data_IF_454573681578
#
_entry.id   IF_454573681578
#
_cell.length_a   1.000
_cell.length_b   1.000
_cell.length_c   1.000
_cell.angle_alpha   90.00
_cell.angle_beta   90.00
_cell.angle_gamma   90.00
#
_symmetry.space_group_name_H-M   'P 1'
#
loop_
_entity.id
_entity.type
_entity.pdbx_description
1 polymer ?
#
# COMPACT_ATOMS: atom_id res chain seq x y z
N UNK A 1 4.21 -36.37 5.85
CA UNK A 1 4.41 -36.96 7.38
C UNK A 1 5.24 -36.20 7.89
N UNK A 2 6.10 -35.38 7.40
CA UNK A 2 7.11 -34.48 7.29
C UNK A 2 6.77 -32.86 7.85
N UNK A 3 5.59 -32.67 7.23
CA UNK A 3 5.04 -30.88 7.37
C UNK A 3 3.78 -31.29 8.37
N UNK A 4 3.62 -32.37 8.79
CA UNK A 4 2.54 -32.19 10.05
C UNK A 4 3.40 -32.36 11.05
N UNK A 5 4.49 -33.31 11.33
CA UNK A 5 5.80 -32.81 12.31
C UNK A 5 6.05 -31.76 12.81
N UNK A 6 6.23 -30.93 11.69
CA UNK A 6 6.74 -29.55 11.68
C UNK A 6 5.63 -28.55 11.81
N UNK A 7 4.32 -28.83 11.92
CA UNK A 7 3.14 -28.02 12.45
C UNK A 7 2.88 -28.53 13.29
N UNK A 8 3.20 -29.63 14.14
CA UNK A 8 2.48 -30.23 15.89
C UNK A 8 4.16 -29.14 16.60
N UNK A 9 5.32 -29.27 15.95
CA UNK A 9 5.98 -28.58 16.63
C UNK A 9 6.31 -26.88 16.61
N UNK A 10 5.71 -26.29 15.17
CA UNK A 10 5.29 -24.89 15.13
C UNK A 10 3.90 -24.89 16.38
N UNK A 11 3.26 -25.13 16.78
CA UNK A 11 2.25 -25.26 17.69
C UNK A 11 2.69 -24.93 18.81
N UNK A 12 3.82 -26.32 19.30
CA UNK A 12 4.32 -26.19 20.35
C UNK A 12 5.38 -24.79 20.66
N UNK A 13 5.92 -24.45 19.60
CA UNK A 13 6.87 -23.17 19.70
C UNK A 13 6.21 -21.83 19.91
N UNK A 14 5.23 -21.60 19.11
CA UNK A 14 4.92 -20.38 19.12
C UNK A 14 4.09 -20.57 20.50
N UNK A 15 4.09 -21.25 21.29
CA UNK A 15 4.07 -21.24 22.87
C UNK A 15 5.38 -20.33 23.77
N UNK A 16 6.84 -20.78 22.57
CA UNK A 16 7.79 -20.55 22.98
C UNK A 16 8.07 -19.00 22.24
N UNK A 17 7.83 -18.80 21.45
CA UNK A 17 7.99 -17.21 20.98
C UNK A 17 9.54 -17.82 19.47
N UNK A 18 10.04 -18.45 19.75
CA UNK A 18 10.61 -18.94 18.80
C UNK A 18 10.33 -19.85 17.10
N UNK A 19 9.23 -19.74 16.80
CA UNK A 19 9.13 -20.31 15.04
C UNK A 19 8.21 -18.78 14.62
N UNK A 20 8.70 -18.87 13.43
CA UNK A 20 7.44 -18.09 12.40
C UNK A 20 6.60 -18.38 11.36
N UNK A 21 5.67 -18.06 12.08
CA UNK A 21 4.89 -18.87 11.12
C UNK A 21 4.79 -18.39 9.64
N UNK A 22 5.17 -17.59 9.10
CA UNK A 22 5.89 -17.41 7.45
C UNK A 22 6.89 -18.60 7.11
N UNK A 23 7.69 -18.96 7.99
CA UNK A 23 8.71 -19.84 7.95
C UNK A 23 8.34 -21.18 7.32
N UNK A 24 7.23 -21.55 8.42
CA UNK A 24 6.38 -23.01 8.40
C UNK A 24 5.51 -22.85 7.21
N UNK A 25 4.37 -21.93 6.68
CA UNK A 25 3.92 -21.78 5.39
C UNK A 25 4.85 -21.92 4.20
N UNK A 26 6.44 -21.28 4.62
CA UNK A 26 7.01 -21.25 3.42
C UNK A 26 7.65 -23.16 3.00
N UNK A 27 7.64 -23.66 4.16
CA UNK A 27 8.49 -24.93 4.18
C UNK A 27 6.89 -25.94 3.51
N UNK A 28 5.65 -25.51 3.89
CA UNK A 28 4.64 -26.31 3.78
C UNK A 28 4.23 -26.22 1.96
N UNK A 29 4.55 -24.36 1.32
CA UNK A 29 3.93 -24.58 -0.04
C UNK A 29 5.06 -25.31 -0.44
N UNK A 30 6.72 -25.26 -0.75
CA UNK A 30 7.84 -25.64 -0.70
C UNK A 30 7.48 -27.37 -1.08
N UNK A 31 6.96 -28.07 0.27
CA UNK A 31 7.11 -29.24 0.16
C UNK A 31 5.68 -29.71 -0.52
N UNK A 32 4.72 -29.20 -0.90
CA UNK A 32 3.78 -29.25 -1.90
C UNK A 32 4.05 -29.03 -3.43
N UNK A 33 4.58 -27.85 -3.53
CA UNK A 33 5.53 -27.50 -5.22
C UNK A 33 6.57 -28.70 -5.42
N UNK A 34 7.40 -29.11 -4.76
CA UNK A 34 8.38 -30.07 -4.99
C UNK A 34 7.34 -31.55 -4.65
N UNK A 35 6.73 -31.65 -4.51
CA UNK A 35 5.65 -33.28 -4.43
C UNK A 35 5.24 -33.14 -5.86
N UNK A 36 5.00 -31.98 -6.84
CA UNK A 36 4.39 -32.37 -7.96
C UNK A 36 4.97 -32.14 -9.08
N UNK A 37 6.04 -31.20 -8.40
CA UNK A 37 7.63 -31.43 -9.54
C UNK A 37 8.33 -32.70 -9.75
N UNK A 38 8.56 -33.26 -8.79
CA UNK A 38 9.60 -34.14 -8.69
C UNK A 38 9.10 -36.06 -9.25
N UNK A 39 7.34 -35.72 -9.35
CA UNK A 39 6.46 -36.86 -9.37
C UNK A 39 5.29 -36.61 -10.43
N UNK A 40 6.36 -35.56 -11.26
CA UNK A 40 5.88 -34.93 -12.95
C UNK A 40 5.57 -36.00 -13.62
N UNK A 41 6.74 -36.72 -13.91
CA UNK A 41 6.46 -37.35 -15.06
C UNK A 41 5.72 -38.77 -14.69
N UNK A 42 5.55 -39.08 -13.15
CA UNK A 42 4.88 -40.57 -12.51
C UNK A 42 3.25 -40.28 -12.74
N UNK A 43 2.74 -38.80 -12.46
CA UNK A 43 1.49 -38.48 -12.63
C UNK A 43 1.16 -38.39 -13.87
N UNK A 44 1.96 -38.31 -14.96
CA UNK A 44 1.84 -38.01 -15.87
C UNK A 44 1.55 -39.24 -16.88
N UNK A 45 1.92 -40.27 -16.24
CA UNK A 45 2.05 -41.54 -16.88
C UNK A 45 1.44 -42.75 -16.44
N UNK A 46 0.94 -42.57 -15.04
CA UNK A 46 -0.09 -43.38 -14.11
C UNK A 46 -1.38 -42.93 -14.07
N UNK A 47 -1.63 -41.42 -14.31
CA UNK A 47 -2.92 -41.16 -13.93
C UNK A 47 -3.31 -40.09 -14.76
N UNK A 48 -3.52 -40.65 -15.94
CA UNK A 48 -4.34 -40.39 -17.49
C UNK A 48 -4.02 -38.68 -17.65
N UNK A 49 -2.52 -38.65 -17.97
CA UNK A 49 -1.62 -37.72 -18.67
C UNK A 49 -1.77 -36.64 -17.71
N UNK A 50 -2.05 -35.55 -18.28
CA UNK A 50 -2.09 -33.70 -17.33
C UNK A 50 -3.10 -34.10 -16.57
N UNK A 51 -4.44 -34.49 -16.83
CA UNK A 51 -5.20 -34.55 -15.72
C UNK A 51 -4.79 -34.82 -14.63
N UNK A 52 -4.22 -35.94 -14.37
CA UNK A 52 -3.62 -36.68 -13.42
C UNK A 52 -2.66 -35.74 -12.28
N UNK A 53 -1.98 -34.43 -13.01
CA UNK A 53 -1.45 -33.74 -12.30
C UNK A 53 -1.99 -32.90 -11.81
N UNK A 54 -3.59 -32.24 -12.97
CA UNK A 54 -4.34 -31.55 -11.70
C UNK A 54 -5.61 -32.15 -10.65
N UNK A 55 -5.25 -33.13 -10.74
CA UNK A 55 -5.82 -33.77 -9.81
C UNK A 55 -5.19 -33.50 -8.44
N UNK A 56 -3.65 -34.33 -8.78
CA UNK A 56 -2.63 -33.98 -7.48
C UNK A 56 -2.51 -33.12 -7.25
N UNK A 57 -2.43 -31.95 -7.33
CA UNK A 57 -2.72 -30.59 -7.09
C UNK A 57 -3.83 -30.31 -6.50
N UNK A 58 -5.52 -30.34 -6.74
CA UNK A 58 -5.96 -30.42 -6.07
C UNK A 58 -6.00 -30.98 -4.46
N UNK A 59 -5.92 -32.34 -4.89
CA UNK A 59 -5.47 -32.82 -3.43
C UNK A 59 -4.49 -31.90 -2.62
N UNK A 60 -3.22 -32.07 -2.97
CA UNK A 60 -2.23 -30.61 -2.57
C UNK A 60 -2.84 -29.99 -1.73
N UNK A 61 -4.05 -28.93 -2.69
CA UNK A 61 -4.67 -27.66 -1.89
C UNK A 61 -5.43 -27.90 -0.96
N UNK A 62 -6.15 -29.02 -1.13
CA UNK A 62 -6.76 -29.50 0.51
C UNK A 62 -6.10 -29.67 1.48
N UNK A 63 -4.95 -29.77 1.28
CA UNK A 63 -4.44 -30.11 2.42
C UNK A 63 -3.69 -28.74 3.06
N UNK A 64 -3.46 -27.84 1.72
CA UNK A 64 -3.29 -26.30 2.10
C UNK A 64 -4.33 -25.67 2.29
N UNK A 65 -5.65 -26.09 2.36
CA UNK A 65 -6.83 -25.07 2.27
C UNK A 65 -6.83 -25.52 3.87
N UNK A 66 -6.71 -26.63 4.60
CA UNK A 66 -6.60 -27.20 6.10
C UNK A 66 -5.57 -26.43 6.72
N UNK A 67 -4.28 -26.99 6.57
CA UNK A 67 -3.13 -27.14 7.36
C UNK A 67 -2.22 -25.49 7.33
N UNK A 68 -2.44 -24.15 6.16
CA UNK A 68 -1.98 -23.43 5.80
C UNK A 68 -3.02 -22.45 6.46
N UNK A 69 -4.21 -22.76 6.30
CA UNK A 69 -5.47 -22.11 7.18
C UNK A 69 -5.40 -21.76 8.51
N UNK A 70 -4.90 -22.97 9.05
CA UNK A 70 -5.01 -23.18 10.57
C UNK A 70 -3.69 -22.48 11.37
N UNK A 71 -2.55 -22.00 10.22
CA UNK A 71 -1.19 -21.83 10.56
C UNK A 71 -1.50 -20.19 11.00
N UNK A 72 -2.22 -19.89 9.91
CA UNK A 72 -2.30 -18.49 9.45
C UNK A 72 -3.62 -18.00 10.69
N UNK A 73 -4.47 -18.45 10.91
CA UNK A 73 -5.17 -18.40 12.00
C UNK A 73 -4.87 -18.45 13.49
N UNK A 74 -4.05 -19.46 13.92
CA UNK A 74 -3.19 -19.24 14.62
C UNK A 74 -1.87 -18.37 15.08
N UNK A 75 -1.51 -17.57 13.90
CA UNK A 75 -1.10 -16.45 14.12
C UNK A 75 -1.76 -15.37 14.12
N UNK A 76 -3.13 -15.29 13.60
CA UNK A 76 -3.94 -14.06 14.33
C UNK A 76 -4.18 -14.29 15.50
N UNK A 77 -4.38 -15.16 16.09
CA UNK A 77 -4.83 -15.47 17.40
C UNK A 77 -3.24 -14.76 18.38
N UNK A 78 -2.12 -15.42 17.92
CA UNK A 78 -1.14 -15.57 18.72
C UNK A 78 -1.00 -13.42 18.71
N UNK A 79 -0.95 -13.33 17.99
CA UNK A 79 -1.08 -11.67 17.94
C UNK A 79 -2.04 -10.87 17.71
N UNK A 80 -3.27 -11.65 18.57
CA UNK A 80 -4.48 -10.83 19.20
C UNK A 80 -4.97 -10.12 17.80
N UNK A 81 -4.79 -9.87 16.55
CA UNK A 81 -5.65 -8.88 15.70
C UNK A 81 -6.34 -8.53 16.22
N UNK A 82 -7.53 -9.40 15.85
CA UNK A 82 -9.19 -9.00 16.19
C UNK A 82 -9.17 -7.92 17.81
N UNK A 83 -8.56 -8.49 18.59
CA UNK A 83 -8.66 -7.59 19.98
C UNK A 83 -7.58 -6.06 19.70
N UNK A 84 -6.60 -6.41 19.06
CA UNK A 84 -5.74 -4.46 18.57
C UNK A 84 -6.64 -3.78 17.31
N UNK A 85 -7.17 -4.48 16.42
CA UNK A 85 -7.85 -3.74 15.57
C UNK A 85 -9.49 -3.17 16.32
N UNK A 86 -9.97 -3.85 17.02
CA UNK A 86 -11.15 -3.75 18.05
C UNK A 86 -10.36 -2.34 18.89
N UNK A 87 -9.51 -2.17 19.65
CA UNK A 87 -8.58 -1.00 20.39
C UNK A 87 -8.51 -0.08 19.02
N UNK A 88 -7.47 -0.06 18.41
CA UNK A 88 -7.81 0.72 17.06
C UNK A 88 -8.89 1.57 16.53
N UNK A 89 -10.05 0.76 16.35
CA UNK A 89 -11.41 1.50 15.69
C UNK A 89 -11.83 2.30 17.39
N UNK A 90 -11.82 1.75 18.41
CA UNK A 90 -12.22 2.44 19.64
C UNK A 90 -11.50 4.21 20.08
N UNK A 91 -10.45 3.64 19.31
CA UNK A 91 -9.12 5.06 19.35
C UNK A 91 -9.86 5.87 18.36
N UNK A 92 -9.66 5.84 17.79
CA UNK A 92 -10.72 6.37 16.49
C UNK A 92 -11.92 7.53 16.70
N UNK A 93 -12.84 6.58 17.26
CA UNK A 93 -13.53 7.12 17.79
C UNK A 93 -14.08 8.31 18.96
N UNK A 94 -12.85 8.24 19.51
CA UNK A 94 -12.74 8.75 20.95
C UNK A 94 -11.54 9.35 20.71
N UNK A 95 -10.99 10.11 19.52
CA UNK A 95 -10.11 10.87 19.09
C UNK A 95 -9.90 12.09 19.94
N UNK A 96 -11.46 12.70 20.38
CA UNK A 96 -11.69 14.07 20.34
C UNK A 96 -11.58 13.83 22.49
N UNK A 97 -11.34 12.78 23.28
CA UNK A 97 -11.06 12.48 24.48
C UNK A 97 -9.47 12.75 24.94
N UNK A 98 -9.17 13.49 26.01
CA UNK A 98 -7.99 13.94 26.68
C UNK A 98 -7.31 12.77 27.18
N UNK A 99 -6.38 12.38 26.34
CA UNK A 99 -5.44 10.80 27.56
C UNK A 99 -5.89 9.63 26.99
N UNK A 100 -6.36 9.40 26.15
CA UNK A 100 -6.80 7.97 25.32
C UNK A 100 -5.40 8.04 24.42
N UNK A 101 -4.14 7.08 25.06
CA UNK A 101 -2.95 6.72 24.02
C UNK A 101 -3.64 5.68 23.24
N UNK A 102 -3.48 5.39 21.95
CA UNK A 102 -3.75 4.66 20.89
C UNK A 102 -2.34 3.27 21.12
N UNK A 103 -2.44 2.31 20.21
CA UNK A 103 -1.48 1.42 20.32
C UNK A 103 0.13 1.54 19.62
N UNK A 104 1.13 1.14 20.54
CA UNK A 104 2.10 1.84 19.71
C UNK A 104 2.80 1.83 18.17
N UNK A 105 2.57 2.53 17.25
CA UNK A 105 3.02 2.29 16.07
C UNK A 105 4.11 0.92 15.84
N UNK A 106 5.36 1.71 16.75
CA UNK A 106 6.33 0.23 16.22
C UNK A 106 6.18 -0.74 16.51
N UNK A 107 5.28 -1.35 17.10
CA UNK A 107 4.36 -2.76 17.08
C UNK A 107 3.50 -2.97 16.15
N UNK A 108 2.56 -1.75 15.82
CA UNK A 108 2.14 -2.32 14.10
C UNK A 108 3.01 -2.70 13.94
N UNK A 109 3.88 -1.42 13.40
CA UNK A 109 4.99 -1.58 11.43
C UNK A 109 5.54 -3.36 11.93
N UNK A 110 5.63 -3.62 13.09
CA UNK A 110 6.02 -5.15 13.54
C UNK A 110 5.13 -6.34 12.23
N UNK A 111 4.01 -6.28 13.16
CA UNK A 111 2.69 -6.77 12.49
C UNK A 111 2.41 -6.50 10.88
N UNK A 112 2.73 -5.20 10.72
CA UNK A 112 2.82 -5.17 8.90
C UNK A 112 3.50 -5.76 8.34
N UNK A 113 4.74 -5.90 8.52
CA UNK A 113 6.02 -6.53 8.31
C UNK A 113 5.72 -8.12 7.92
N UNK A 114 5.02 -8.78 9.13
CA UNK A 114 4.60 -10.19 9.38
C UNK A 114 3.59 -10.49 8.69
N UNK A 115 2.78 -9.92 8.50
CA UNK A 115 1.50 -10.22 7.42
C UNK A 115 2.00 -10.16 6.47
N UNK A 116 2.69 -9.07 5.74
CA UNK A 116 2.94 -9.17 4.20
C UNK A 116 3.73 -9.99 4.01
N UNK A 117 4.45 -10.72 4.47
CA UNK A 117 5.70 -11.62 4.35
C UNK A 117 4.35 -13.44 4.05
N UNK A 118 3.65 -12.99 5.04
CA UNK A 118 2.59 -14.08 5.27
C UNK A 118 1.37 -14.15 3.63
N UNK A 119 1.18 -12.80 3.25
CA UNK A 119 0.33 -12.74 2.41
C UNK A 119 0.75 -12.78 1.28
N UNK A 120 2.70 -12.08 1.18
CA UNK A 120 3.12 -12.51 -0.56
C UNK A 120 3.57 -14.28 -1.01
N UNK A 121 3.86 -14.58 0.56
CA UNK A 121 4.09 -16.40 0.04
C UNK A 121 3.16 -16.97 -0.43
N UNK A 122 1.80 -16.49 0.36
CA UNK A 122 0.35 -17.18 0.14
C UNK A 122 -0.09 -16.96 -1.75
N UNK A 123 0.62 -15.53 -1.64
CA UNK A 123 0.44 -15.35 -3.12
C UNK A 123 0.84 -15.85 -3.96
N UNK A 124 2.84 -16.00 -3.88
CA UNK A 124 3.62 -16.65 -5.01
C UNK A 124 3.09 -18.08 -4.77
N UNK A 125 2.98 -18.60 -4.07
CA UNK A 125 2.44 -20.61 -3.85
C UNK A 125 1.30 -20.26 -5.02
N UNK A 126 -0.21 -19.17 -4.50
CA UNK A 126 -1.51 -19.59 -5.75
C UNK A 126 -0.83 -19.45 -7.04
N UNK A 127 -0.13 -18.31 -7.51
CA UNK A 127 0.14 -17.39 -8.84
C UNK A 127 0.98 -19.18 -9.42
N UNK A 128 2.01 -19.64 -8.64
CA UNK A 128 2.77 -20.44 -9.37
C UNK A 128 1.80 -21.55 -9.62
N UNK A 129 0.97 -22.18 -8.66
CA UNK A 129 0.02 -23.13 -8.62
C UNK A 129 -1.13 -23.35 -9.56
N UNK A 130 -1.66 -21.91 -10.11
CA UNK A 130 -2.63 -21.85 -11.20
C UNK A 130 -1.58 -21.51 -12.27
N UNK A 131 -0.76 -21.35 -12.01
CA UNK A 131 0.46 -21.02 -13.94
C UNK A 131 0.98 -22.26 -13.85
N UNK A 132 1.46 -23.31 -13.38
CA UNK A 132 1.56 -24.83 -13.92
C UNK A 132 0.52 -25.72 -14.54
N UNK A 133 -1.05 -25.54 -13.86
CA UNK A 133 -2.29 -25.75 -14.09
C UNK A 133 -2.47 -25.62 -15.08
N UNK A 134 -2.41 -24.02 -15.54
CA UNK A 134 -2.65 -23.05 -17.36
C UNK A 134 -1.65 -23.61 -18.20
N UNK A 135 -0.46 -23.87 -17.74
CA UNK A 135 0.41 -24.82 -18.64
C UNK A 135 0.69 -25.83 -19.06
N UNK A 136 -0.46 -26.89 -18.77
CA UNK A 136 -0.48 -28.23 -19.13
C UNK A 136 -2.00 -27.35 -20.40
N UNK A 137 -1.67 -29.01 -21.05
CA UNK A 137 -2.54 -28.64 -22.68
C UNK A 137 -3.16 -29.50 -23.07
N UNK A 138 -2.95 -30.39 -22.51
CA UNK A 138 -3.80 -32.41 -23.14
C UNK A 138 -4.48 -31.99 -21.34
N UNK A 139 -4.97 -31.35 -21.21
CA UNK A 139 -6.10 -31.07 -20.03
C UNK A 139 -7.78 -31.62 -20.16
N UNK A 140 -8.56 -31.96 -19.65
CA UNK A 140 -9.84 -32.40 -19.49
C UNK A 140 -10.46 -30.11 -19.31
N UNK A 141 -11.20 -29.70 -20.65
CA UNK A 141 -11.53 -28.02 -20.20
C UNK A 141 -12.69 -27.62 -19.15
N UNK A 142 -13.11 -28.78 -18.43
CA UNK A 142 -13.61 -28.50 -17.02
C UNK A 142 -13.21 -28.48 -15.99
N UNK A 143 -11.74 -29.61 -15.80
CA UNK A 143 -11.00 -29.37 -14.76
C UNK A 143 -9.75 -28.03 -14.47
N UNK A 144 -9.86 -27.63 -15.27
CA UNK A 144 -8.87 -26.19 -15.43
C UNK A 144 -9.77 -25.22 -14.47
N UNK A 145 -10.66 -24.70 -14.70
CA UNK A 145 -11.51 -23.55 -14.10
C UNK A 145 -12.04 -24.72 -12.65
N UNK A 146 -12.03 -25.35 -12.96
CA UNK A 146 -12.21 -26.30 -11.16
C UNK A 146 -11.33 -26.04 -10.34
N UNK A 147 -10.22 -26.46 -10.85
CA UNK A 147 -8.85 -26.37 -10.24
C UNK A 147 -8.50 -24.80 -9.43
N UNK A 148 -8.53 -23.92 -10.65
CA UNK A 148 -8.22 -22.37 -10.76
C UNK A 148 -8.79 -21.79 -9.19
N UNK A 149 -10.05 -22.99 -9.59
CA UNK A 149 -11.25 -22.09 -8.29
C UNK A 149 -11.28 -22.36 -7.31
N UNK A 150 -10.36 -23.82 -6.71
CA UNK A 150 -10.02 -24.00 -5.76
C UNK A 150 -9.18 -23.35 -4.98
N UNK A 151 -8.04 -22.98 -5.66
CA UNK A 151 -7.18 -22.16 -5.35
C UNK A 151 -7.83 -20.53 -4.94
N UNK A 152 -8.73 -20.29 -5.79
CA UNK A 152 -9.18 -18.34 -5.33
C UNK A 152 -10.52 -18.64 -4.53
N UNK A 153 -11.02 -19.58 -3.99
CA UNK A 153 -12.03 -19.69 -2.98
C UNK A 153 -11.76 -20.67 -2.21
N UNK A 154 -11.11 -21.40 -2.16
CA UNK A 154 -10.45 -22.46 -1.02
C UNK A 154 -10.46 -21.58 0.15
N UNK A 155 -10.79 -22.72 1.36
CA UNK A 155 -10.37 -22.28 2.66
C UNK A 155 -8.87 -21.29 3.28
N UNK A 156 -8.21 -21.91 2.56
CA UNK A 156 -6.97 -20.87 2.59
C UNK A 156 -6.54 -19.56 1.98
N UNK A 157 -7.40 -18.84 0.86
CA UNK A 157 -7.33 -18.06 0.31
C UNK A 157 -8.77 -17.38 1.00
N UNK A 158 -9.63 -17.39 1.78
CA UNK A 158 -10.61 -16.88 2.64
C UNK A 158 -9.97 -16.31 3.62
N UNK A 159 -9.05 -17.42 4.54
CA UNK A 159 -8.23 -16.62 5.57
C UNK A 159 -7.20 -15.64 5.48
N UNK A 160 -6.60 -15.73 4.12
CA UNK A 160 -5.60 -14.85 3.80
C UNK A 160 -6.15 -13.80 3.43
N UNK A 161 -7.33 -13.17 2.92
CA UNK A 161 -8.62 -12.20 3.01
C UNK A 161 -8.48 -12.09 3.95
N UNK A 162 -9.05 -12.62 5.45
CA UNK A 162 -9.64 -12.26 6.36
C UNK A 162 -7.87 -11.48 7.63
N UNK A 163 -7.06 -11.72 7.14
CA UNK A 163 -5.63 -11.19 7.49
C UNK A 163 -5.67 -9.94 6.68
N UNK A 164 -5.70 -10.24 5.45
CA UNK A 164 -5.36 -9.15 4.66
C UNK A 164 -6.81 -7.88 5.33
N UNK A 165 -7.51 -8.13 5.48
CA UNK A 165 -8.64 -7.06 6.15
C UNK A 165 -8.29 -6.81 7.56
N UNK A 166 -7.19 -7.34 8.35
CA UNK A 166 -6.48 -6.98 9.67
C UNK A 166 -5.20 -5.90 9.30
N UNK A 167 -4.53 -6.02 8.32
CA UNK A 167 -4.02 -5.16 7.14
C UNK A 167 -4.34 -3.76 7.43
N UNK A 168 -5.28 -3.68 6.33
CA UNK A 168 -5.83 -2.71 5.73
C UNK A 168 -5.77 -1.79 7.18
N UNK A 169 -6.14 -1.96 8.78
CA UNK A 169 -6.67 -1.04 9.56
C UNK A 169 -5.47 -0.83 10.34
N UNK A 170 -4.91 -1.96 10.86
CA UNK A 170 -3.56 -1.70 10.73
C UNK A 170 -2.31 -0.47 10.21
N UNK A 171 -2.38 -0.85 8.85
CA UNK A 171 -1.71 -0.13 7.88
C UNK A 171 -2.43 1.56 7.43
N UNK A 172 -3.72 1.87 7.62
CA UNK A 172 -4.59 2.81 7.78
C UNK A 172 -4.15 3.48 9.31
N UNK A 173 -4.10 2.68 10.56
CA UNK A 173 -3.59 3.47 11.89
C UNK A 173 -2.25 3.55 11.79
N UNK A 174 -1.48 3.38 11.02
CA UNK A 174 0.29 3.27 11.01
C UNK A 174 0.52 4.55 9.85
N UNK A 175 -0.25 5.34 9.01
CA UNK A 175 -0.13 5.99 8.14
C UNK A 175 -0.48 7.38 8.91
N UNK A 176 -1.83 7.68 9.43
CA UNK A 176 -2.00 8.57 10.23
C UNK A 176 -1.67 9.08 11.24
N UNK A 177 -1.08 8.35 12.32
CA UNK A 177 0.16 8.50 13.25
C UNK A 177 1.39 9.03 13.20
N UNK A 178 2.04 8.51 11.87
CA UNK A 178 3.08 9.08 11.18
C UNK A 178 2.55 10.08 10.47
N UNK A 179 1.81 10.14 10.12
CA UNK A 179 1.44 11.80 9.51
C UNK A 179 1.53 12.86 10.36
N UNK A 180 0.58 12.58 11.43
CA UNK A 180 0.38 13.30 12.52
C UNK A 180 1.60 13.79 13.36
N UNK A 181 2.11 12.65 13.34
CA UNK A 181 3.54 12.68 14.12
C UNK A 181 4.47 14.19 13.34
N UNK A 182 5.07 13.80 12.22
CA UNK A 182 5.37 14.19 10.81
C UNK A 182 5.02 15.99 10.85
N UNK A 183 3.83 16.02 10.79
CA UNK A 183 3.16 17.15 11.24
C UNK A 183 3.77 18.23 12.58
N UNK A 184 3.96 17.48 13.49
CA UNK A 184 3.89 17.74 14.90
C UNK A 184 5.36 17.89 15.01
N UNK A 185 6.35 17.32 14.79
CA UNK A 185 7.72 17.45 15.02
C UNK A 185 8.51 18.36 13.55
N UNK A 186 7.57 19.14 13.11
CA UNK A 186 7.91 19.46 12.05
C UNK A 186 8.61 20.94 12.62
N UNK A 187 10.20 20.63 10.99
CA UNK A 187 11.35 21.93 11.79
C UNK A 187 11.73 22.15 9.97
N UNK A 188 12.11 23.94 10.61
CA UNK A 188 12.99 24.65 9.57
C UNK A 188 14.27 23.67 8.95
N UNK A 189 14.14 23.39 7.55
CA UNK A 189 15.91 22.36 7.37
C UNK A 189 16.44 24.07 6.75
N UNK A 190 17.94 23.92 7.83
CA UNK A 190 18.99 25.15 7.00
C UNK A 190 18.87 24.48 5.32
N UNK A 191 19.24 25.89 5.11
CA UNK A 191 19.16 26.38 3.08
C UNK A 191 18.19 25.63 2.54
N UNK A 192 16.88 24.96 3.25
CA UNK A 192 16.04 24.97 2.29
C UNK A 192 14.88 25.16 2.03
N UNK A 193 14.07 25.79 1.28
CA UNK A 193 12.73 26.61 1.02
C UNK A 193 11.83 25.88 1.55
N UNK A 194 11.77 25.15 2.60
CA UNK A 194 10.72 24.19 2.62
C UNK A 194 11.41 23.62 4.24
N UNK A 195 9.99 22.89 5.22
CA UNK A 195 10.40 22.61 6.18
C UNK A 195 10.43 20.78 5.93
N UNK A 196 11.03 19.91 7.13
CA UNK A 196 11.02 19.06 6.59
C UNK A 196 9.75 17.92 6.88
N UNK A 197 8.49 18.38 7.12
CA UNK A 197 7.09 18.04 6.88
C UNK A 197 6.68 17.44 5.61
N UNK A 198 7.12 18.69 4.63
CA UNK A 198 6.76 17.78 3.36
C UNK A 198 7.27 16.52 2.87
N UNK A 199 8.85 16.37 3.06
CA UNK A 199 9.54 15.00 2.99
C UNK A 199 9.11 14.21 3.85
N UNK A 200 8.62 13.91 5.25
CA UNK A 200 8.82 13.12 5.94
C UNK A 200 7.28 12.57 5.68
N UNK A 201 6.00 13.15 5.39
CA UNK A 201 4.33 13.42 5.16
C UNK A 201 5.26 12.25 3.59
N UNK A 202 5.30 12.93 3.15
CA UNK A 202 5.73 12.27 1.79
C UNK A 202 6.57 10.77 1.94
N UNK A 203 7.12 10.48 2.54
CA UNK A 203 7.98 9.60 2.91
C UNK A 203 6.75 8.47 3.48
N UNK A 204 6.08 8.93 4.33
CA UNK A 204 4.88 7.85 5.14
C UNK A 204 4.27 7.29 3.84
N UNK A 205 3.58 8.21 3.17
CA UNK A 205 2.23 7.86 2.70
C UNK A 205 3.08 6.73 1.13
N UNK A 206 4.51 7.04 0.76
CA UNK A 206 5.13 6.38 0.25
C UNK A 206 5.78 5.12 0.78
N UNK A 207 5.93 4.59 1.66
CA UNK A 207 5.89 3.68 2.55
C UNK A 207 5.01 2.71 2.98
N UNK A 208 3.71 3.24 2.59
CA UNK A 208 2.86 2.55 3.21
C UNK A 208 2.23 2.22 2.36
N UNK A 209 1.82 3.01 1.01
CA UNK A 209 1.90 2.84 -0.24
C UNK A 209 2.00 1.46 -1.16
N UNK A 210 3.57 1.44 -0.77
CA UNK A 210 4.28 0.59 -1.62
C UNK A 210 4.26 -0.80 -1.14
N UNK A 211 3.82 -0.42 0.69
CA UNK A 211 3.73 -2.18 1.30
C UNK A 211 2.07 -3.28 0.84
N UNK A 212 1.63 -1.65 0.59
CA UNK A 212 0.00 -2.20 -0.34
C UNK A 212 0.05 -2.82 -1.22
N UNK A 213 1.03 -2.64 -2.06
CA UNK A 213 1.16 -3.01 -3.25
C UNK A 213 1.78 -4.33 -3.32
N UNK A 214 2.56 -4.60 -1.93
CA UNK A 214 3.32 -5.36 -2.00
C UNK A 214 2.27 -6.74 -1.38
N UNK A 215 1.30 -6.65 -0.87
CA UNK A 215 0.16 -7.69 -0.21
C UNK A 215 -0.41 -7.87 -1.90
N UNK A 216 -0.17 -7.93 -2.84
CA UNK A 216 -0.50 -8.21 -3.77
C UNK A 216 -2.44 -8.24 -4.41
N UNK A 217 -2.98 -8.11 -2.96
CA UNK A 217 -4.48 -7.94 -3.19
C UNK A 217 -4.86 -6.18 -3.38
N UNK A 218 -5.43 -6.11 -4.50
CA UNK A 218 -6.24 -5.32 -4.51
C UNK A 218 -7.25 -3.94 -4.18
N UNK A 219 -7.30 -4.71 -3.27
CA UNK A 219 -8.83 -4.36 -2.22
C UNK A 219 -7.81 -3.46 -1.04
N UNK A 220 -6.64 -3.89 -1.04
CA UNK A 220 -5.39 -3.38 0.35
C UNK A 220 -5.04 -2.46 -0.29
N UNK A 221 -4.85 -2.26 -1.55
CA UNK A 221 -3.93 -1.28 -2.21
C UNK A 221 -5.26 -0.39 -2.55
N UNK A 222 -6.02 -0.23 -2.69
CA UNK A 222 -7.29 0.52 -2.90
C UNK A 222 -7.80 1.59 -1.76
N UNK A 223 -7.79 0.83 -0.51
CA UNK A 223 -8.06 1.34 0.99
C UNK A 223 -7.13 2.06 1.25
N UNK A 224 -5.58 1.76 1.11
CA UNK A 224 -4.49 2.11 1.54
C UNK A 224 -4.84 3.42 0.85
N UNK A 225 -4.52 3.55 -0.38
CA UNK A 225 -4.51 4.75 -1.14
C UNK A 225 -5.65 5.91 -0.99
N UNK A 226 -7.22 5.06 -0.59
CA UNK A 226 -7.69 6.09 -0.08
C UNK A 226 -7.47 6.84 1.04
N UNK A 227 -7.17 6.16 2.36
CA UNK A 227 -6.70 6.40 3.39
C UNK A 227 -5.19 8.04 3.23
N UNK A 228 -4.35 7.61 2.32
CA UNK A 228 -3.72 8.32 1.72
C UNK A 228 -3.94 9.92 1.20
N UNK A 229 -4.97 9.63 0.33
CA UNK A 229 -5.70 10.76 -0.39
C UNK A 229 -6.28 11.50 0.57
N UNK A 230 -6.79 10.92 1.57
CA UNK A 230 -7.59 11.53 2.79
C UNK A 230 -7.11 12.13 3.46
N UNK A 231 -5.67 11.72 4.22
CA UNK A 231 -4.77 12.50 4.91
C UNK A 231 -4.32 13.84 4.05
N UNK A 232 -3.96 13.79 2.40
CA UNK A 232 -3.56 14.50 1.78
C UNK A 232 -4.56 16.06 1.45
N UNK A 233 -5.98 15.64 1.80
CA UNK A 233 -6.90 16.27 1.98
C UNK A 233 -7.55 16.99 3.08
N UNK A 234 -7.49 16.14 4.30
CA UNK A 234 -7.48 16.81 5.23
C UNK A 234 -6.37 17.29 6.21
N UNK A 235 -5.62 16.55 7.29
CA UNK A 235 -4.91 17.19 8.09
C UNK A 235 -3.78 17.67 7.17
N UNK A 236 -3.03 17.02 6.69
CA UNK A 236 -1.86 17.57 6.01
C UNK A 236 -2.13 18.87 5.10
N UNK A 237 -3.25 19.47 4.19
CA UNK A 237 -3.79 20.19 4.06
C UNK A 237 -4.51 21.53 5.23
N UNK A 238 -5.10 20.99 6.20
CA UNK A 238 -5.21 21.96 7.09
C UNK A 238 -3.75 22.24 8.18
N UNK A 239 -2.82 21.51 7.65
CA UNK A 239 -1.22 21.71 8.88
C UNK A 239 -0.65 22.95 7.74
N UNK A 240 -0.33 22.84 6.57
CA UNK A 240 -0.31 23.75 5.31
C UNK A 240 -1.16 25.12 5.35
N UNK A 241 -1.95 25.02 5.73
CA UNK A 241 -3.18 26.29 5.94
C UNK A 241 -2.70 26.87 7.05
N UNK A 242 -2.40 26.19 8.06
CA UNK A 242 -2.60 26.45 9.28
C UNK A 242 -1.30 27.81 9.76
N UNK A 243 -0.15 27.49 9.04
CA UNK A 243 1.26 28.32 8.37
C UNK A 243 0.97 29.31 7.84
N UNK A 244 -0.01 29.36 6.84
CA UNK A 244 -0.37 30.34 6.57
C UNK A 244 -1.07 31.29 7.26
N UNK A 245 -2.09 31.10 8.08
CA UNK A 245 -3.23 31.97 8.98
C UNK A 245 -2.26 32.71 9.82
N UNK A 246 -1.73 33.46 9.71
CA UNK A 246 -0.96 34.71 10.33
C UNK A 246 -2.29 36.21 10.27
N UNK A 247 -2.64 36.58 11.28
CA UNK A 247 -3.47 37.47 11.98
C UNK A 247 -2.67 38.76 11.46
N UNK A 248 -3.44 39.88 10.50
CA UNK A 248 -2.93 40.99 10.61
C UNK A 248 -1.71 41.14 9.48
N UNK A 249 -1.53 39.79 8.74
CA UNK A 249 -0.71 39.64 7.65
C UNK A 249 -0.75 41.08 6.71
N UNK A 250 -1.62 41.60 6.00
CA UNK A 250 -1.48 42.72 5.62
C UNK A 250 -0.37 44.02 6.46
N UNK A 251 -0.95 43.95 7.86
CA UNK A 251 -0.71 45.25 8.40
C UNK A 251 0.92 45.24 8.84
N UNK A 252 1.16 43.69 8.92
CA UNK A 252 2.77 43.62 9.18
C UNK A 252 3.84 43.25 8.26
N UNK A 253 3.09 42.92 7.10
CA UNK A 253 4.20 43.64 5.30
C UNK A 253 4.51 44.83 5.48
N UNK A 254 3.11 45.42 5.80
CA UNK A 254 3.00 46.84 5.21
C UNK A 254 3.86 48.02 6.70
N UNK A 255 3.49 47.39 7.51
CA UNK A 255 4.41 48.58 8.74
C UNK A 255 6.17 48.96 8.99
N UNK A 256 6.67 47.71 8.08
CA UNK A 256 8.01 48.05 8.10
C UNK A 256 9.16 47.50 9.54
N UNK A 257 9.54 46.18 9.35
CA UNK A 257 10.30 46.17 10.89
C UNK A 257 11.12 44.54 10.56
N UNK A 258 11.68 44.41 11.52
CA UNK A 258 11.97 43.05 11.90
C UNK A 258 11.48 42.01 12.20
N UNK A 259 10.14 41.99 12.51
CA UNK A 259 9.11 41.00 12.57
C UNK A 259 8.72 40.95 11.33
N UNK A 260 8.75 41.59 10.45
CA UNK A 260 8.26 42.12 8.83
C UNK A 260 9.04 40.60 8.21
N UNK A 261 10.39 40.93 8.28
CA UNK A 261 11.17 39.69 7.90
C UNK A 261 10.79 38.34 8.48
N UNK A 262 10.57 37.91 9.21
CA UNK A 262 10.58 36.74 9.60
C UNK A 262 9.18 36.39 9.30
N UNK A 263 7.94 37.08 9.60
CA UNK A 263 6.99 36.87 8.96
C UNK A 263 7.10 36.71 7.71
N UNK A 264 7.78 36.85 6.54
CA UNK A 264 7.39 37.16 5.59
C UNK A 264 8.33 35.62 4.91
N UNK A 265 9.25 35.26 5.61
CA UNK A 265 10.07 33.93 5.24
C UNK A 265 9.37 32.76 5.66
N UNK A 266 8.45 33.17 6.95
CA UNK A 266 7.59 32.01 7.58
C UNK A 266 6.07 31.75 6.22
N UNK A 267 6.06 32.71 5.89
CA UNK A 267 4.64 32.70 5.20
C UNK A 267 5.53 32.47 3.51
N UNK A 268 6.62 32.49 2.97
CA UNK A 268 7.20 32.24 1.58
C UNK A 268 7.69 30.24 2.31
N UNK A 269 7.97 30.18 3.22
CA UNK A 269 8.57 28.83 3.15
C UNK A 269 7.08 28.05 3.14
N UNK A 270 5.42 28.56 3.83
CA UNK A 270 4.79 28.00 3.71
C UNK A 270 4.04 27.53 2.26
N UNK A 271 4.47 28.42 1.35
CA UNK A 271 4.01 28.59 0.38
C UNK A 271 4.49 27.53 -0.51
N UNK A 272 6.33 27.52 -0.19
CA UNK A 272 7.17 26.57 -1.06
C UNK A 272 6.47 25.26 -0.42
N UNK A 273 6.48 24.64 0.40
CA UNK A 273 5.85 24.11 0.93
C UNK A 273 4.67 23.43 0.36
N UNK A 274 3.37 23.79 0.04
CA UNK A 274 2.60 23.73 -0.60
C UNK A 274 2.72 23.55 -2.44
N UNK A 275 3.83 24.29 -2.68
CA UNK A 275 4.20 23.69 -4.23
C UNK A 275 4.61 22.54 -4.39
N UNK A 276 5.78 22.54 -3.39
CA UNK A 276 6.71 21.18 -3.61
C UNK A 276 5.72 20.48 -3.47
N UNK A 277 4.89 20.11 -2.20
CA UNK A 277 3.76 19.04 -2.05
C UNK A 277 2.61 18.64 -3.24
N UNK A 278 2.81 19.47 -4.18
CA UNK A 278 1.82 19.51 -5.60
C UNK A 278 2.82 18.82 -6.62
N UNK A 279 4.07 18.78 -6.74
CA UNK A 279 4.85 17.99 -7.44
C UNK A 279 5.25 16.72 -6.29
N UNK A 280 5.36 16.61 -5.06
CA UNK A 280 5.33 14.91 -4.50
C UNK A 280 4.25 14.35 -4.58
N UNK A 281 3.48 15.00 -4.72
CA UNK A 281 1.46 14.13 -4.83
C UNK A 281 1.87 14.03 -6.52
N UNK A 282 2.32 14.50 -7.36
CA UNK A 282 2.49 14.41 -8.57
C UNK A 282 3.38 12.94 -9.04
N UNK A 283 4.61 13.03 -7.91
CA UNK A 283 5.26 11.67 -7.96
C UNK A 283 5.38 10.69 -7.67
N UNK A 284 4.56 10.94 -6.38
CA UNK A 284 4.05 9.92 -5.78
C UNK A 284 3.08 8.81 -6.64
N UNK A 285 2.31 10.01 -7.23
CA UNK A 285 1.25 9.00 -8.28
C UNK A 285 1.77 8.32 -9.20
N UNK A 286 3.21 8.63 -9.68
CA UNK A 286 4.36 8.24 -10.52
C UNK A 286 4.89 6.74 -10.38
N UNK A 287 5.42 7.60 -9.06
CA UNK A 287 5.95 5.83 -8.52
C UNK A 287 5.19 4.54 -8.18
N UNK A 288 3.85 5.14 -7.33
CA UNK A 288 3.06 4.10 -7.23
C UNK A 288 2.47 3.63 -9.14
N UNK A 289 2.09 4.01 -9.98
CA UNK A 289 2.18 3.24 -11.45
C UNK A 289 2.97 2.59 -11.69
N UNK A 290 4.15 3.06 -11.46
CA UNK A 290 5.49 2.35 -11.68
C UNK A 290 5.72 1.20 -11.13
N UNK A 291 5.32 0.96 -9.47
CA UNK A 291 5.90 -0.18 -8.77
C UNK A 291 4.07 -1.17 -9.49
N UNK A 292 2.95 -0.52 -9.55
CA UNK A 292 2.04 -1.32 -9.94
C UNK A 292 2.32 -1.94 -11.34
N UNK A 293 3.33 -1.88 -11.89
CA UNK A 293 3.71 -2.32 -13.22
C UNK A 293 4.87 -2.67 -13.25
N UNK A 294 5.49 -2.35 -12.60
CA UNK A 294 6.75 -3.48 -11.92
C UNK A 294 6.19 -4.86 -11.17
N UNK A 295 5.70 -4.95 -9.92
CA UNK A 295 4.78 -6.04 -9.54
C UNK A 295 3.97 -6.44 -10.62
N UNK A 296 3.24 -6.08 -11.74
CA UNK A 296 2.75 -7.30 -12.48
C UNK A 296 3.87 -7.74 -13.06
N UNK A 297 4.89 -7.32 -14.01
CA UNK A 297 5.36 -7.61 -14.71
C UNK A 297 6.56 -8.70 -14.41
N UNK A 298 7.24 -8.30 -13.03
CA UNK A 298 8.23 -9.51 -12.25
C UNK A 298 6.94 -10.61 -12.19
N UNK A 299 5.75 -10.57 -12.03
CA UNK A 299 4.76 -12.08 -11.95
C UNK A 299 5.02 -12.41 -13.04
N UNK A 300 4.62 -11.81 -14.57
CA UNK A 300 4.54 -12.12 -15.68
C UNK A 300 6.14 -13.15 -15.70
N UNK A 301 7.19 -12.81 -15.14
CA UNK A 301 8.48 -13.06 -15.42
C UNK A 301 8.52 -14.42 -15.36
N UNK A 302 7.44 -14.86 -14.07
CA UNK A 302 7.36 -16.39 -13.34
C UNK A 302 7.05 -17.32 -14.52
N UNK A 303 6.13 -16.87 -15.70
CA UNK A 303 5.58 -17.84 -16.52
C UNK A 303 7.44 -18.08 -17.69
N UNK A 304 8.38 -17.13 -17.07
CA UNK A 304 9.94 -17.43 -17.78
C UNK A 304 10.83 -18.54 -17.75
N UNK A 305 10.39 -19.44 -16.32
CA UNK A 305 10.71 -20.88 -16.37
C UNK A 305 10.32 -21.86 -17.48
N UNK A 306 9.82 -21.68 -19.00
CA UNK A 306 9.84 -22.23 -19.78
C UNK A 306 11.45 -22.36 -20.41
N UNK A 307 11.70 -23.80 -21.05
CA UNK A 307 12.26 -24.01 -22.25
C UNK A 307 11.24 -23.66 -23.13
N UNK A 308 12.39 -23.19 -24.46
CA UNK A 308 12.08 -22.88 -25.82
C UNK A 308 10.94 -23.84 -26.39
N UNK A 309 10.01 -23.56 -26.68
CA UNK A 309 9.25 -23.74 -27.78
C UNK A 309 7.44 -23.06 -27.76
N UNK A 310 7.89 -21.77 -28.74
CA UNK A 310 6.73 -21.56 -28.90
C UNK A 310 5.45 -21.89 -29.81
N UNK A 311 4.56 -21.92 -29.26
CA UNK A 311 3.33 -21.66 -30.22
C UNK A 311 1.77 -22.20 -29.65
N UNK A 312 1.15 -21.15 -29.72
CA UNK A 312 -0.41 -21.02 -29.48
C UNK A 312 -1.11 -20.90 -28.00
N UNK A 313 -0.59 -19.33 -27.38
CA UNK A 313 -1.17 -19.09 -25.93
C UNK A 313 -3.01 -17.79 -26.53
N UNK A 314 -3.73 -19.06 -26.23
CA UNK A 314 -4.70 -17.87 -26.21
C UNK A 314 -5.07 -17.21 -24.46
N UNK A 315 -3.90 -16.76 -24.42
CA UNK A 315 -3.87 -16.14 -22.80
C UNK A 315 -4.74 -14.70 -22.55
N UNK A 316 -4.87 -13.90 -23.47
CA UNK A 316 -5.42 -12.39 -23.74
C UNK A 316 -6.84 -12.56 -23.09
N UNK A 317 -7.53 -13.23 -22.44
CA UNK A 317 -8.90 -12.93 -21.91
C UNK A 317 -8.92 -12.82 -20.41
N UNK A 318 -7.41 -13.47 -20.14
CA UNK A 318 -7.32 -13.70 -18.56
C UNK A 318 -5.97 -12.20 -18.24
N UNK A 319 -5.42 -11.95 -18.91
CA UNK A 319 -4.38 -10.81 -18.73
C UNK A 319 -5.77 -9.12 -18.67
N UNK A 320 -6.89 -9.20 -19.67
CA UNK A 320 -7.83 -8.04 -19.75
C UNK A 320 -8.71 -8.29 -18.33
N UNK A 321 -8.71 -8.79 -17.88
CA UNK A 321 -9.54 -9.07 -16.25
C UNK A 321 -8.87 -7.80 -15.49
N UNK A 322 -7.08 -8.78 -15.44
CA UNK A 322 -6.35 -7.90 -14.31
C UNK A 322 -6.72 -6.16 -14.76
N UNK A 323 -5.64 -6.28 -16.00
CA UNK A 323 -6.09 -4.66 -16.76
C UNK A 323 -7.22 -3.92 -16.42
N UNK A 324 -8.05 -4.67 -16.52
CA UNK A 324 -9.68 -3.53 -16.13
C UNK A 324 -9.26 -3.21 -14.44
N UNK A 325 -9.15 -4.15 -13.90
CA UNK A 325 -8.68 -3.92 -11.94
C UNK A 325 -7.47 -3.20 -11.44
N UNK A 326 -6.25 -2.55 -12.21
CA UNK A 326 -5.52 -2.14 -12.33
C UNK A 326 -5.69 -0.59 -12.82
N UNK A 327 -6.77 -0.72 -14.23
CA UNK A 327 -7.21 0.52 -14.43
C UNK A 327 -8.18 1.16 -13.61
N UNK A 328 -8.76 0.37 -12.88
CA UNK A 328 -9.68 1.31 -11.67
C UNK A 328 -8.95 1.46 -10.73
N UNK A 329 -8.17 1.57 -10.29
CA UNK A 329 -7.45 2.13 -9.24
C UNK A 329 -6.23 3.01 -9.97
N UNK A 330 -5.79 3.20 -11.12
CA UNK A 330 -5.06 4.25 -11.76
C UNK A 330 -6.46 5.08 -12.10
N UNK A 331 -7.59 4.80 -12.18
CA UNK A 331 -8.96 5.87 -12.82
C UNK A 331 -9.31 6.52 -11.34
N UNK A 332 -9.45 5.72 -9.71
CA UNK A 332 -9.56 6.38 -8.60
C UNK A 332 -8.45 7.55 -8.32
N UNK A 333 -7.54 6.91 -8.59
CA UNK A 333 -6.16 7.61 -8.25
C UNK A 333 -6.20 8.88 -8.89
N UNK A 334 -7.00 9.00 -10.50
CA UNK A 334 -6.97 10.08 -11.30
C UNK A 334 -8.12 11.18 -11.00
N UNK A 335 -9.42 10.28 -10.62
CA UNK A 335 -10.25 11.49 -10.17
C UNK A 335 -10.31 11.77 -8.95
N UNK A 336 -9.31 11.12 -7.80
CA UNK A 336 -8.93 11.73 -6.62
C UNK A 336 -8.10 13.03 -6.28
N UNK A 337 -7.06 12.80 -7.53
CA UNK A 337 -6.26 14.03 -8.51
C UNK A 337 -7.46 15.42 -9.19
N UNK A 338 -8.35 15.26 -9.29
CA UNK A 338 -9.33 16.59 -9.82
C UNK A 338 -9.76 16.90 -8.55
N UNK A 339 -9.98 15.99 -7.26
CA UNK A 339 -10.54 17.04 -5.69
C UNK A 339 -8.90 17.83 -5.41
N UNK A 340 -8.31 17.31 -5.55
CA UNK A 340 -6.94 18.22 -4.96
C UNK A 340 -6.65 19.22 -5.77
N UNK A 341 -7.22 19.24 -7.61
CA UNK A 341 -6.94 20.24 -8.43
C UNK A 341 -8.27 21.08 -8.12
N UNK A 342 -9.57 20.51 -7.04
CA UNK A 342 -10.34 22.14 -6.82
C UNK A 342 -9.83 22.48 -5.55
N UNK A 343 -9.64 21.91 -4.88
CA UNK A 343 -8.59 22.51 -3.56
C UNK A 343 -7.28 23.60 -4.17
N UNK A 344 -6.51 22.89 -4.73
CA UNK A 344 -5.20 23.89 -5.29
C UNK A 344 -5.84 24.59 -6.32
N UNK A 345 -7.29 25.10 -6.70
CA UNK A 345 -7.75 26.30 -7.69
C UNK A 345 -8.09 27.26 -6.31
N UNK A 346 -8.00 27.33 -4.87
CA UNK A 346 -7.89 27.63 -3.78
C UNK A 346 -6.77 28.59 -3.33
N UNK A 347 -5.50 27.46 -3.75
CA UNK A 347 -3.98 27.60 -3.58
C UNK A 347 -3.65 28.72 -4.37
N UNK A 348 -3.58 28.39 -5.58
CA UNK A 348 -3.61 28.86 -7.05
C UNK A 348 -4.45 30.40 -7.06
N UNK A 349 -5.53 30.49 -6.62
CA UNK A 349 -6.10 32.10 -6.58
C UNK A 349 -5.75 32.86 -5.57
N UNK A 350 -5.30 32.44 -4.45
CA UNK A 350 -4.22 32.99 -3.36
C UNK A 350 -2.74 33.59 -4.18
N UNK A 351 -2.22 32.31 -4.62
CA UNK A 351 -0.80 32.78 -5.40
C UNK A 351 -0.75 33.69 -6.48
N UNK A 352 -2.16 33.43 -7.40
CA UNK A 352 -2.36 34.88 -8.21
C UNK A 352 -2.96 35.96 -7.87
N UNK A 353 -3.78 36.02 -7.02
CA UNK A 353 -4.00 37.14 -5.70
C UNK A 353 -2.70 38.14 -5.17
N UNK A 354 -1.97 37.07 -4.96
CA UNK A 354 -1.10 37.59 -4.15
C UNK A 354 0.44 38.52 -5.65
N UNK A 355 0.52 37.54 -6.50
CA UNK A 355 1.27 37.76 -7.73
C UNK A 355 0.15 39.23 -8.32
N UNK A 356 -0.70 39.30 -8.09
CA UNK A 356 -1.47 40.29 -8.89
C UNK A 356 -1.25 41.71 -7.58
N UNK A 357 -1.25 41.27 -6.72
CA UNK A 357 -0.99 42.09 -5.35
C UNK A 357 0.45 43.03 -5.33
N UNK A 358 1.16 42.02 -5.97
CA UNK A 358 2.71 42.29 -5.82
C UNK A 358 2.69 42.74 -7.54
N UNK A 359 2.04 42.78 -8.32
CA UNK A 359 2.27 43.69 -9.69
C UNK A 359 1.70 45.39 -9.41
N UNK A 360 0.46 45.07 -8.53
CA UNK A 360 -0.22 46.37 -8.54
C UNK A 360 0.58 47.13 -7.36
N UNK A 361 1.32 46.55 -6.68
CA UNK A 361 1.84 47.34 -6.14
C UNK A 361 3.33 47.54 -6.39
N UNK A 362 4.14 47.24 -7.13
CA UNK A 362 5.05 47.62 -8.32
C UNK A 362 4.79 48.48 -9.09
N UNK A 363 3.55 48.70 -9.67
CA UNK A 363 3.55 49.57 -10.72
C UNK A 363 2.97 50.74 -9.85
N UNK A 364 2.59 50.73 -8.58
CA UNK A 364 2.44 52.17 -7.52
C UNK A 364 3.55 52.59 -7.51
N UNK A 365 4.53 52.07 -6.63
CA UNK A 365 5.70 52.43 -6.65
C UNK A 365 6.66 52.82 -7.26
N UNK A 366 6.40 52.92 -8.78
CA UNK A 366 6.79 53.42 -9.95
C UNK A 366 6.01 54.95 -9.83
N UNK A 367 5.11 54.95 -9.81
CA UNK A 367 4.31 55.74 -9.82
C UNK A 367 4.06 56.88 -8.96
N UNK A 368 4.99 57.07 -7.62
CA UNK A 368 5.10 57.88 -6.69
C UNK A 368 6.36 58.28 -6.46
N UNK A 369 7.46 57.58 -7.36
CA UNK A 369 8.73 58.42 -7.02
C UNK A 369 9.19 59.28 -8.34
N UNK A 370 8.20 59.35 -9.02
CA UNK A 370 9.01 60.16 -10.37
C UNK A 370 7.79 61.53 -10.25
N UNK A 371 7.14 62.08 -9.31
CA UNK A 371 6.83 63.74 -8.72
C UNK A 371 7.12 64.50 -7.71
N UNK A 372 8.76 64.18 -7.52
CA UNK A 372 9.52 64.73 -6.92
C UNK A 372 10.87 65.07 -7.05
N UNK A 373 10.85 65.36 -8.40
CA UNK A 373 12.45 66.63 -8.59
C UNK A 373 12.39 67.03 -9.70
#
# INVERSE_FOLDING_TARGET
MRSRLEFEQLVESMEQQQSSAAATNQNQFKDIVLAIEENNEILRSNLCGEDGIVYAICELQNECDSRGSLILKKYMEYRKLAKLTSEINTYKSNLLSVGVQGPDPREIELYLEEILQLTQLGEDYTDYMVSKIRGLSSVDPELLPRATRAFRSGNFSKVVQEITGYYVILEGFFMVENVRKAISIDEHVLDSLTTSMVDDVFYVLQSCCRRSISTSNINSVIEVLSSAVSLLGGEYNEALQQKMREPNLGAKLFMGGAGVQKTGTEIATALNNMDVSCDYALKLRHEIEDQCSEERENRAWVEVLKPKDAKTFKGHEVLLKEEERWRCVLVCVRDYICVLEDNTNFFVKVLKMIIRLRAFQADKAIFFCEDSL
#
